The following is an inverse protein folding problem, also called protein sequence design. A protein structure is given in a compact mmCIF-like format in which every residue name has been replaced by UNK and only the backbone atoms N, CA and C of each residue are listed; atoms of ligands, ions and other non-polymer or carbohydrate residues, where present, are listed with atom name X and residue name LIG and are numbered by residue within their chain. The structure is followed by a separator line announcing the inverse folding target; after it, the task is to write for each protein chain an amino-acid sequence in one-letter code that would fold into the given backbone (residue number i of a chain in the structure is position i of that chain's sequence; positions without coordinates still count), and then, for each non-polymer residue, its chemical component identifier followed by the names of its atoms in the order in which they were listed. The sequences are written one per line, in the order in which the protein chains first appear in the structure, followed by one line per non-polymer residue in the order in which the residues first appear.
data_IF_096294202207
#
_entry.id   IF_096294202207
#
_cell.length_a   1.000
_cell.length_b   1.000
_cell.length_c   1.000
_cell.angle_alpha   90.00
_cell.angle_beta   90.00
_cell.angle_gamma   90.00
#
_symmetry.space_group_name_H-M   'P 1'
#
loop_
_entity.id
_entity.type
_entity.pdbx_description
1 polymer ?
#
# COMPACT_ATOMS: atom_id res chain seq x y z
N UNK A 1 0.41 -10.96 5.66
CA UNK A 1 1.32 -10.35 4.49
C UNK A 1 0.20 -9.37 3.58
N UNK A 2 -0.07 -8.22 3.68
CA UNK A 2 -1.38 -7.90 2.73
C UNK A 2 -0.84 -7.77 0.96
N UNK A 3 -1.37 -7.99 0.02
CA UNK A 3 -1.35 -7.83 -1.48
C UNK A 3 -2.43 -6.50 -1.96
N UNK A 4 -1.52 -6.07 -2.90
CA UNK A 4 -1.84 -5.20 -3.72
C UNK A 4 -2.48 -4.95 -4.94
N UNK A 5 -3.24 -4.96 -5.36
CA UNK A 5 -3.89 -4.99 -6.65
C UNK A 5 -2.91 -4.04 -7.73
N UNK A 6 -2.68 -4.56 -8.75
CA UNK A 6 -1.77 -3.60 -9.69
C UNK A 6 -2.43 -3.78 -11.45
N UNK A 7 -2.54 -3.00 -11.64
CA UNK A 7 -3.27 -2.40 -13.51
C UNK A 7 -1.77 -1.97 -13.83
N UNK A 8 -2.63 -2.03 -15.55
CA UNK A 8 -1.44 -1.83 -16.64
C UNK A 8 -1.90 -0.26 -17.24
N UNK A 9 -2.74 0.53 -16.40
CA UNK A 9 -3.22 1.52 -16.84
C UNK A 9 -4.18 2.39 -15.61
N UNK A 10 -3.86 3.25 -15.58
CA UNK A 10 -4.74 3.74 -13.89
C UNK A 10 -6.36 4.38 -15.02
N UNK A 11 -7.21 3.44 -15.52
CA UNK A 11 -8.58 3.52 -16.28
C UNK A 11 -9.34 2.63 -15.79
N UNK A 12 -11.29 3.08 -15.55
CA UNK A 12 -11.56 2.24 -14.92
C UNK A 12 -12.06 0.62 -15.01
N UNK A 13 -11.63 0.78 -15.96
CA UNK A 13 -11.77 -0.83 -16.80
C UNK A 13 -10.24 -1.45 -17.14
N UNK A 14 -9.43 -1.14 -16.49
CA UNK A 14 -8.07 -1.71 -16.61
C UNK A 14 -8.20 -2.91 -15.91
N UNK A 15 -7.43 -4.29 -16.86
CA UNK A 15 -6.99 -5.20 -16.60
C UNK A 15 -6.37 -5.27 -15.47
N UNK A 16 -6.70 -6.33 -14.22
CA UNK A 16 -5.90 -6.33 -12.70
C UNK A 16 -4.27 -7.34 -14.22
N UNK A 17 -3.37 -7.04 -13.60
CA UNK A 17 -2.08 -7.55 -14.21
C UNK A 17 -1.52 -8.43 -13.15
N UNK A 18 -2.08 -8.39 -11.76
CA UNK A 18 -1.64 -9.11 -10.63
C UNK A 18 -2.01 -8.27 -9.13
N UNK A 19 -1.08 -8.99 -8.46
CA UNK A 19 -0.98 -8.12 -7.27
C UNK A 19 0.95 -8.04 -6.69
N UNK A 20 1.11 -6.94 -6.11
CA UNK A 20 2.67 -7.17 -5.33
C UNK A 20 2.37 -7.26 -3.75
N UNK A 21 3.43 -7.15 -3.38
CA UNK A 21 3.57 -7.41 -2.04
C UNK A 21 3.50 -6.12 -1.38
N UNK A 22 2.58 -5.80 -0.41
CA UNK A 22 2.47 -4.18 -0.04
C UNK A 22 3.13 -4.49 1.67
N UNK A 23 4.00 -3.90 1.96
CA UNK A 23 4.72 -3.83 3.79
C UNK A 23 4.46 -2.71 3.69
N UNK A 24 4.03 -2.05 5.10
CA UNK A 24 4.70 -0.68 5.53
C UNK A 24 5.43 -1.16 6.67
N UNK A 25 6.67 -0.27 6.84
CA UNK A 25 7.79 -0.19 7.96
C UNK A 25 6.97 0.63 8.95
N UNK A 26 8.03 0.07 9.85
CA UNK A 26 7.49 1.01 11.07
C UNK A 26 7.48 2.57 11.39
N UNK A 27 8.15 3.08 10.22
CA UNK A 27 8.14 4.18 10.26
C UNK A 27 6.94 5.24 9.07
N UNK A 28 5.87 4.30 9.13
CA UNK A 28 4.93 4.61 8.21
C UNK A 28 5.69 5.03 6.00
N UNK A 29 6.42 4.42 6.22
CA UNK A 29 7.24 4.08 4.67
C UNK A 29 6.43 2.67 4.20
N UNK A 30 6.12 2.49 2.83
CA UNK A 30 5.22 1.78 2.19
C UNK A 30 6.35 1.16 0.70
N UNK A 31 6.58 -0.15 1.07
CA UNK A 31 7.26 -0.87 0.00
C UNK A 31 6.57 -2.00 -0.72
N UNK A 32 6.98 -1.74 -2.32
CA UNK A 32 5.98 -2.56 -2.61
C UNK A 32 6.83 -4.07 -3.59
N UNK A 33 7.06 -5.01 -3.24
CA UNK A 33 7.96 -6.45 -3.89
C UNK A 33 9.27 -5.89 -3.75
N UNK A 34 9.17 -4.82 -2.40
CA UNK A 34 11.13 -5.15 -1.77
C UNK A 34 11.34 -3.44 -2.61
N UNK A 35 10.52 -2.72 -2.88
CA UNK A 35 10.92 -1.33 -3.24
C UNK A 35 10.10 -0.25 -2.27
N UNK A 36 10.99 0.64 -2.18
CA UNK A 36 10.39 1.78 -1.81
C UNK A 36 9.44 2.46 -2.56
N UNK A 37 8.50 3.40 -2.55
CA UNK A 37 7.45 3.98 -2.94
C UNK A 37 8.04 5.08 -2.74
N UNK A 38 8.50 5.98 -3.66
CA UNK A 38 9.15 7.34 -3.52
C UNK A 38 8.20 8.28 -3.82
N UNK A 39 7.11 7.86 -4.69
CA UNK A 39 5.84 9.18 -4.93
C UNK A 39 4.69 8.58 -5.57
N UNK A 40 3.46 9.29 -4.82
CA UNK A 40 2.45 8.39 -4.89
C UNK A 40 1.49 9.91 -5.55
N UNK A 41 1.15 10.09 -7.06
CA UNK A 41 0.41 10.70 -7.60
C UNK A 41 -0.92 10.41 -7.56
N UNK A 42 -2.34 10.99 -7.34
CA UNK A 42 -3.71 10.11 -7.48
C UNK A 42 -3.49 10.56 -8.87
N UNK A 43 -4.82 9.36 -9.31
CA UNK A 43 -5.27 9.84 -10.91
C UNK A 43 -6.65 9.07 -10.83
N UNK A 44 -7.74 10.12 -10.54
CA UNK A 44 -8.95 9.37 -10.49
C UNK A 44 -8.94 8.51 -9.05
N UNK A 45 -9.40 7.23 -9.70
CA UNK A 45 -9.68 6.24 -8.62
C UNK A 45 -8.20 5.14 -8.45
N UNK A 46 -7.09 5.89 -8.90
CA UNK A 46 -5.95 5.10 -9.13
C UNK A 46 -5.20 6.03 -8.31
N UNK A 47 -3.71 5.56 -7.88
CA UNK A 47 -2.52 5.88 -7.69
C UNK A 47 -1.70 5.24 -8.49
N UNK A 48 -0.97 6.36 -8.84
CA UNK A 48 0.64 6.30 -9.86
C UNK A 48 1.68 6.17 -8.84
N UNK A 49 2.13 5.11 -8.58
CA UNK A 49 3.82 4.57 -7.83
C UNK A 49 4.17 4.97 -8.38
N UNK A 50 5.70 5.74 -7.95
CA UNK A 50 6.96 5.68 -8.53
C UNK A 50 7.58 4.81 -7.55
N UNK A 51 8.21 3.76 -7.63
CA UNK A 51 8.80 2.91 -7.09
C UNK A 51 10.66 3.56 -7.06
N UNK A 52 11.97 3.06 -6.18
CA UNK A 52 12.81 3.61 -6.27
C UNK A 52 13.59 3.40 -7.04
N UNK A 53 13.35 2.28 -8.47
CA UNK A 53 14.26 1.44 -9.24
C UNK A 53 13.36 2.20 -10.83
N UNK A 54 12.80 3.44 -10.18
CA UNK A 54 12.21 3.81 -11.16
C UNK A 54 10.53 3.12 -12.32
N UNK A 55 9.99 2.12 -11.42
CA UNK A 55 9.15 1.70 -12.05
C UNK A 55 7.74 2.61 -11.42
N UNK A 56 7.18 1.96 -12.48
CA UNK A 56 6.02 3.03 -12.14
C UNK A 56 4.64 1.55 -12.29
N UNK A 57 3.82 1.90 -11.16
CA UNK A 57 3.13 1.06 -11.18
C UNK A 57 1.07 1.85 -10.65
N UNK A 58 0.38 0.75 -11.15
CA UNK A 58 -0.86 1.60 -11.00
C UNK A 58 -1.56 0.87 -9.91
N UNK A 59 -2.33 1.17 -8.80
CA UNK A 59 -3.08 0.47 -7.75
C UNK A 59 -4.28 1.41 -7.52
N UNK A 60 -5.29 0.93 -7.02
CA UNK A 60 -6.37 1.41 -6.69
C UNK A 60 -6.32 2.42 -5.25
N UNK A 61 -6.63 3.78 -5.26
CA UNK A 61 -6.68 4.52 -4.24
C UNK A 61 -6.98 4.20 -3.11
N UNK A 62 -8.38 3.54 -2.74
CA UNK A 62 -9.10 2.99 -1.95
C UNK A 62 -8.13 1.37 -1.25
N UNK A 63 -7.42 0.83 -1.85
CA UNK A 63 -7.08 -0.59 -1.69
C UNK A 63 -5.30 0.54 -0.74
N UNK A 64 -4.71 1.06 -1.47
CA UNK A 64 -4.14 1.82 -0.73
C UNK A 64 -4.05 2.66 0.18
N UNK A 65 -4.88 3.20 0.47
CA UNK A 65 -5.18 4.03 1.76
C UNK A 65 -5.40 3.34 2.66
N UNK A 66 -6.67 1.72 2.89
CA UNK A 66 -6.59 1.11 3.41
C UNK A 66 -5.26 0.27 3.93
N UNK A 67 -4.51 0.43 3.09
CA UNK A 67 -3.43 -0.61 3.92
C UNK A 67 -2.61 0.26 4.60
N UNK A 68 -2.78 1.47 4.49
CA UNK A 68 -1.83 2.93 5.14
C UNK A 68 -2.74 2.45 6.84
N UNK A 69 -4.19 2.69 6.37
CA UNK A 69 -4.79 2.96 7.93
C UNK A 69 -4.80 1.21 8.82
N UNK A 70 -4.52 0.72 8.27
CA UNK A 70 -4.34 -1.17 8.66
C UNK A 70 -2.91 -0.99 9.44
N UNK A 71 -2.04 -0.18 9.02
CA UNK A 71 -0.57 -0.45 9.04
C UNK A 71 -0.20 0.80 10.73
N UNK A 72 -0.96 1.37 10.42
CA UNK A 72 -1.52 2.64 11.44
C UNK A 72 -2.34 1.85 12.62
N UNK A 73 -3.44 1.51 12.42
CA UNK A 73 -4.11 0.41 13.45
C UNK A 73 -3.28 -0.29 14.20
N UNK A 74 -2.74 -1.38 13.21
CA UNK A 74 -1.57 -1.86 14.35
C UNK A 74 -0.53 -1.33 15.26
N UNK A 75 0.11 -0.09 14.83
CA UNK A 75 0.76 0.87 15.89
C UNK A 75 0.14 1.16 16.75
N UNK A 76 -1.12 1.52 16.50
CA UNK A 76 -2.13 1.96 17.64
C UNK A 76 -2.64 1.29 18.74
N UNK A 77 -2.43 -0.19 18.58
CA UNK A 77 -2.94 -1.25 19.71
C UNK A 77 -1.55 -1.37 20.30
N UNK A 78 -2.40 -0.64 21.73
CA UNK A 78 -1.21 -0.78 23.03
C UNK A 78 -1.35 -2.34 23.12
N UNK A 79 -0.28 -2.87 23.10
CA UNK A 79 0.06 -4.12 23.89
C UNK A 79 -0.85 -4.03 25.55
N UNK A 80 -1.99 -4.27 25.43
CA UNK A 80 -3.34 -4.74 26.72
C UNK A 80 -2.29 -5.50 27.26
N UNK A 81 -1.34 -5.42 28.21
CA UNK A 81 -1.37 -6.74 28.85
C UNK A 81 -2.45 -7.16 29.62
N UNK A 82 -3.16 -8.07 30.29
CA UNK A 82 -3.81 -8.20 31.22
C UNK A 82 -2.94 -8.12 32.04
N UNK A 83 -3.13 -6.92 32.99
CA UNK A 83 -2.98 -6.98 34.46
C UNK A 83 -3.71 -8.04 34.86
N UNK A 84 -3.22 -9.12 35.37
CA UNK A 84 -3.45 -9.94 36.61
C UNK A 84 -3.64 -9.93 37.36
N UNK A 85 -4.90 -9.81 38.22
CA UNK A 85 -5.16 -9.80 39.95
C UNK A 85 -4.39 -10.84 40.63
#
# INVERSE_FOLDING_TARGET
MDRLAHYRLPITNAPRVGALRAIVDRNGEMYLDGQRVEQAVPTGAFLVLTLRDTAVRYVLAAEFDALRAAAAARRKRPSRRPDRD
#
